data_IF_978886814805
#
_entry.id   IF_978886814805
#
_cell.length_a   1.000
_cell.length_b   1.000
_cell.length_c   1.000
_cell.angle_alpha   90.00
_cell.angle_beta   90.00
_cell.angle_gamma   90.00
#
_symmetry.space_group_name_H-M   'P 1'
#
loop_
_entity.id
_entity.type
_entity.pdbx_description
1 polymer ?
#
# COMPACT_ATOMS: atom_id res chain seq x y z
N UNK A 1 -7.15 13.81 13.34
CA UNK A 1 -6.20 13.06 12.68
C UNK A 1 -4.76 13.26 13.49
N UNK A 2 -4.40 14.03 14.36
CA UNK A 2 -3.56 14.41 15.18
C UNK A 2 -3.36 13.92 16.88
N UNK A 3 -3.33 12.90 17.01
CA UNK A 3 -3.75 12.28 18.27
C UNK A 3 -2.16 12.20 19.29
N UNK A 4 -1.83 12.57 20.37
CA UNK A 4 -0.56 12.66 21.16
C UNK A 4 0.21 11.33 21.15
N UNK A 5 -0.12 10.28 21.05
CA UNK A 5 -0.23 8.83 21.14
C UNK A 5 0.39 8.30 19.42
N UNK A 6 0.20 8.87 18.32
CA UNK A 6 0.30 8.48 17.47
C UNK A 6 1.36 9.03 16.47
N UNK A 7 2.41 8.91 15.99
CA UNK A 7 3.18 9.70 15.09
C UNK A 7 2.96 8.74 13.65
N UNK A 8 3.25 9.65 12.52
CA UNK A 8 3.31 8.90 11.57
C UNK A 8 3.93 9.52 10.52
N UNK A 9 4.60 8.10 9.68
CA UNK A 9 5.65 8.80 8.73
C UNK A 9 4.92 8.00 6.93
N UNK A 10 5.18 9.36 6.49
CA UNK A 10 4.34 8.99 4.89
C UNK A 10 6.09 9.21 3.98
N UNK A 11 5.94 8.28 3.05
CA UNK A 11 6.58 7.99 1.67
C UNK A 11 8.10 7.44 2.73
N UNK A 12 7.79 6.50 3.35
CA UNK A 12 8.84 6.15 4.35
C UNK A 12 8.97 4.17 3.90
N UNK A 13 10.12 3.88 3.34
CA UNK A 13 10.05 2.55 3.25
C UNK A 13 10.52 1.64 4.39
N UNK A 14 9.79 0.82 4.74
CA UNK A 14 9.99 0.28 6.06
C UNK A 14 11.62 -0.79 6.53
N UNK A 15 11.57 -1.13 4.97
CA UNK A 15 12.67 -1.77 4.48
C UNK A 15 14.26 -1.58 5.08
N UNK A 16 13.88 -0.23 4.63
CA UNK A 16 15.41 1.02 5.10
C UNK A 16 15.76 1.08 6.46
N UNK A 17 14.43 0.92 7.32
CA UNK A 17 15.03 1.13 8.72
C UNK A 17 14.61 0.10 9.52
N UNK A 18 14.00 -1.14 8.64
CA UNK A 18 13.10 -2.82 9.72
C UNK A 18 14.14 -2.69 10.78
N UNK A 19 15.43 -2.93 11.01
CA UNK A 19 16.35 -3.04 11.94
C UNK A 19 16.23 -2.97 13.43
N UNK A 20 15.91 -0.99 12.96
CA UNK A 20 15.69 -0.14 14.23
C UNK A 20 14.42 -0.78 14.64
N UNK A 21 13.30 0.01 13.74
CA UNK A 21 11.96 -0.30 14.30
C UNK A 21 11.98 -1.60 15.08
N UNK A 22 12.38 -2.85 14.43
CA UNK A 22 12.36 -4.05 15.19
C UNK A 22 12.88 -4.14 16.71
N UNK A 23 13.75 -3.29 16.82
CA UNK A 23 14.53 -3.27 17.94
C UNK A 23 13.71 -2.66 18.97
N UNK A 24 13.43 -0.91 18.25
CA UNK A 24 12.84 0.02 19.34
C UNK A 24 11.40 -0.21 19.52
N UNK A 25 10.39 -1.06 18.76
CA UNK A 25 9.12 -1.01 19.46
C UNK A 25 9.03 -3.18 20.18
N UNK A 26 8.64 -3.64 21.28
CA UNK A 26 8.16 -4.72 21.64
C UNK A 26 7.32 -5.50 21.12
N UNK A 27 6.46 -4.59 19.89
CA UNK A 27 5.57 -5.44 19.11
C UNK A 27 5.07 -4.50 17.86
N UNK A 28 5.49 -5.44 17.12
CA UNK A 28 5.42 -4.70 15.59
C UNK A 28 4.28 -5.53 14.78
N UNK A 29 3.32 -4.30 14.09
CA UNK A 29 1.92 -5.30 13.31
C UNK A 29 2.38 -4.69 12.06
N UNK A 30 2.93 -5.97 10.95
CA UNK A 30 3.50 -5.51 9.46
C UNK A 30 2.22 -5.74 8.22
N UNK A 31 1.69 -4.91 7.78
CA UNK A 31 0.64 -5.42 6.95
C UNK A 31 1.21 -5.07 5.38
N UNK A 32 2.55 -5.29 5.38
CA UNK A 32 2.65 -5.00 3.91
C UNK A 32 3.35 -6.85 3.29
N UNK A 33 3.62 -6.36 2.41
CA UNK A 33 4.24 -8.20 1.87
C UNK A 33 5.17 -8.94 2.56
N UNK A 34 4.09 -10.50 2.91
CA UNK A 34 4.78 -11.25 3.52
C UNK A 34 6.37 -12.09 3.21
N UNK A 35 5.69 -12.29 1.43
CA UNK A 35 6.96 -13.12 0.92
C UNK A 35 8.64 -11.99 1.16
N UNK A 36 8.21 -10.87 0.56
CA UNK A 36 9.20 -9.53 0.72
C UNK A 36 9.45 -9.26 2.41
N UNK A 37 8.93 -9.59 3.60
CA UNK A 37 9.47 -9.58 4.67
C UNK A 37 10.24 -10.53 4.93
N UNK A 38 10.07 -11.98 4.60
CA UNK A 38 10.91 -12.89 4.95
C UNK A 38 12.46 -13.09 3.63
N UNK A 39 12.54 -12.08 3.18
CA UNK A 39 13.25 -12.32 1.92
C UNK A 39 13.59 -12.94 0.93
N UNK A 40 11.87 -12.86 0.50
CA UNK A 40 11.36 -14.23 -0.45
C UNK A 40 12.23 -16.07 -0.41
N UNK A 41 12.88 -16.00 0.91
CA UNK A 41 13.34 -17.45 1.04
C UNK A 41 12.41 -18.44 0.89
N UNK A 42 10.85 -18.33 0.02
CA UNK A 42 9.64 -19.62 -0.07
C UNK A 42 9.63 -19.14 -1.46
N UNK A 43 10.29 -18.18 -2.29
CA UNK A 43 9.58 -17.91 -3.46
C UNK A 43 8.71 -16.30 -3.30
N UNK A 44 8.50 -15.98 -4.36
CA UNK A 44 7.49 -15.28 -4.54
C UNK A 44 6.27 -15.31 -4.74
N UNK A 45 4.88 -14.48 -4.34
CA UNK A 45 3.80 -14.59 -3.83
C UNK A 45 3.03 -14.38 -5.47
N UNK A 46 2.22 -14.92 -5.68
CA UNK A 46 1.73 -14.93 -7.60
C UNK A 46 0.68 -13.82 -6.98
N UNK A 47 0.68 -12.01 -7.77
CA UNK A 47 -0.38 -11.17 -7.66
C UNK A 47 -0.77 -10.85 -8.96
N UNK A 48 -1.88 -10.66 -9.31
CA UNK A 48 -2.82 -10.13 -10.14
C UNK A 48 -2.69 -8.32 -10.42
N UNK A 49 -2.22 -8.10 -10.77
CA UNK A 49 -2.01 -6.65 -10.57
C UNK A 49 -3.08 -5.87 -11.79
N UNK A 50 -3.37 -4.46 -11.20
CA UNK A 50 -4.48 -3.45 -12.08
C UNK A 50 -3.77 -2.31 -12.71
N UNK A 51 -3.77 -2.08 -13.72
CA UNK A 51 -3.07 -0.51 -14.07
C UNK A 51 -4.17 0.25 -14.41
N UNK A 52 -3.87 1.24 -13.62
CA UNK A 52 -5.01 2.51 -14.08
C UNK A 52 -4.55 3.70 -15.39
N UNK A 53 -5.63 3.78 -15.97
CA UNK A 53 -5.17 5.07 -16.77
C UNK A 53 -6.21 6.23 -16.80
N UNK A 54 -5.74 7.37 -16.29
CA UNK A 54 -6.78 8.40 -16.02
C UNK A 54 -6.60 9.71 -16.82
N UNK A 55 -7.78 10.02 -17.64
CA UNK A 55 -7.90 11.09 -18.19
C UNK A 55 -8.90 11.70 -17.35
N UNK A 56 -8.72 13.32 -18.33
CA UNK A 56 -9.92 14.26 -17.62
C UNK A 56 -10.52 14.84 -18.57
N UNK A 57 -11.85 14.75 -18.57
CA UNK A 57 -12.97 15.00 -19.57
C UNK A 57 -13.40 16.12 -19.47
N UNK A 58 -13.62 17.11 -20.18
CA UNK A 58 -14.47 18.38 -20.06
C UNK A 58 -15.59 17.55 -20.55
N UNK A 59 -16.25 17.06 -19.87
CA UNK A 59 -17.95 16.81 -20.54
C UNK A 59 -18.53 16.09 -19.01
N UNK A 60 -19.58 16.59 -19.46
CA UNK A 60 -20.47 16.00 -17.76
C UNK A 60 -21.00 14.90 -17.63
N UNK A 61 -20.99 14.19 -18.65
CA UNK A 61 -21.39 12.58 -18.46
C UNK A 61 -20.30 11.62 -19.71
N UNK A 62 -19.76 10.95 -19.56
CA UNK A 62 -19.22 9.91 -19.95
C UNK A 62 -19.47 8.93 -20.87
N UNK A 63 -20.28 8.37 -20.14
CA UNK A 63 -21.10 7.25 -20.34
C UNK A 63 -22.92 7.38 -21.07
N UNK A 64 -23.10 8.33 -22.00
CA UNK A 64 -24.09 9.09 -22.56
C UNK A 64 -25.12 8.03 -22.66
N UNK A 65 -25.45 7.18 -22.00
CA UNK A 65 -26.49 6.32 -21.58
C UNK A 65 -26.36 5.27 -20.42
N UNK A 66 -27.34 5.37 -19.40
CA UNK A 66 -27.11 4.20 -18.42
C UNK A 66 -27.61 2.94 -19.00
N UNK A 67 -26.45 2.46 -19.13
CA UNK A 67 -26.71 0.80 -19.55
C UNK A 67 -26.30 -0.03 -18.30
N UNK A 68 -27.69 -0.17 -17.10
CA UNK A 68 -27.35 -1.27 -16.34
C UNK A 68 -27.53 -2.93 -17.43
N UNK A 69 -26.75 -3.77 -16.61
CA UNK A 69 -26.74 -4.92 -17.24
C UNK A 69 -27.75 -5.61 -16.53
#
# INVERSE_FOLDING_TARGET
>A
MDHENIDVETNVDFFVNKEQYLKDFPKNVYTGMIDEFIDYKLGELEYCSLRFEYETLDMEIYLGNAVVN
#
